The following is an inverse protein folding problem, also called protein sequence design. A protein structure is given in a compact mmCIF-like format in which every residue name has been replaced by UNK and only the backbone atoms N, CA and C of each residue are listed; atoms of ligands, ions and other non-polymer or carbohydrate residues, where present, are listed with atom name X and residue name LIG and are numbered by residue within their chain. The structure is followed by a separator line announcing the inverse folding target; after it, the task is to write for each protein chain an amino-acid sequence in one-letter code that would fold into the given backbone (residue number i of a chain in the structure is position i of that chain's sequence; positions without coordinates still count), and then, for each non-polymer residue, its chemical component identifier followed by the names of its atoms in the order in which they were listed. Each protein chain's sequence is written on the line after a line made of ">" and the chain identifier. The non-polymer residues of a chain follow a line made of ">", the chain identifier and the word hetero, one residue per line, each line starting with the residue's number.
data_IF_502508767540
#
_entry.id   IF_502508767540
#
_cell.length_a   1.000
_cell.length_b   1.000
_cell.length_c   1.000
_cell.angle_alpha   90.00
_cell.angle_beta   90.00
_cell.angle_gamma   90.00
#
_symmetry.space_group_name_H-M   'P 1'
#
loop_
_entity.id
_entity.type
_entity.pdbx_description
1 polymer ?
#
# COMPACT_ATOMS: atom_id res chain seq x y z
N UNK A 1 22.80 7.13 1.71
CA UNK A 1 23.68 7.43 0.49
C UNK A 1 24.84 7.12 1.19
N UNK A 2 25.90 6.67 -0.02
CA UNK A 2 27.51 6.27 0.51
C UNK A 2 27.94 7.36 0.86
N UNK A 3 28.73 7.89 1.91
CA UNK A 3 29.53 9.28 1.65
C UNK A 3 30.68 9.67 0.74
N UNK A 4 31.51 8.75 -0.28
CA UNK A 4 32.04 8.42 -1.35
C UNK A 4 30.53 9.30 -2.67
N UNK A 5 29.72 8.85 -2.42
CA UNK A 5 28.74 9.45 -3.41
C UNK A 5 28.35 10.85 -2.74
N UNK A 6 28.20 11.25 -2.08
CA UNK A 6 27.60 12.40 -1.52
C UNK A 6 28.87 13.50 -1.30
N UNK A 7 30.13 12.97 -1.45
CA UNK A 7 31.68 14.02 -1.24
C UNK A 7 31.66 14.36 -3.08
N UNK A 8 31.70 13.29 -3.90
CA UNK A 8 31.53 13.07 -5.56
C UNK A 8 30.53 14.25 -5.73
N UNK A 9 29.39 14.05 -5.49
CA UNK A 9 27.78 15.24 -5.95
C UNK A 9 28.05 16.90 -5.61
N UNK A 10 29.09 16.77 -3.80
CA UNK A 10 29.73 18.26 -3.62
C UNK A 10 30.45 18.71 -4.15
N UNK A 11 32.09 17.62 -5.17
CA UNK A 11 32.67 18.47 -5.95
C UNK A 11 32.26 18.27 -7.27
N UNK A 12 31.10 17.58 -8.21
CA UNK A 12 30.43 17.52 -9.17
C UNK A 12 29.79 19.16 -9.41
N UNK A 13 29.18 19.71 -8.17
CA UNK A 13 27.94 20.43 -7.80
C UNK A 13 28.79 21.70 -7.85
N UNK A 14 30.31 21.78 -7.46
CA UNK A 14 30.70 23.45 -7.27
C UNK A 14 30.04 24.07 -6.60
N UNK A 15 30.09 25.62 -6.91
CA UNK A 15 29.18 26.74 -6.52
C UNK A 15 27.97 26.78 -6.69
N UNK A 16 27.59 25.77 -7.63
CA UNK A 16 26.27 25.92 -8.29
C UNK A 16 25.07 25.38 -6.68
N UNK A 17 25.94 24.86 -5.80
CA UNK A 17 25.09 24.16 -5.03
C UNK A 17 25.69 24.45 -3.66
N UNK A 18 24.89 25.13 -2.30
CA UNK A 18 25.14 25.29 -1.28
C UNK A 18 24.33 24.56 0.08
N UNK A 19 25.35 24.11 0.84
CA UNK A 19 24.64 23.38 1.75
C UNK A 19 24.72 23.80 3.11
N UNK A 20 23.98 24.68 4.01
CA UNK A 20 24.34 24.94 5.26
C UNK A 20 24.33 24.10 6.67
N UNK A 21 25.21 23.64 7.33
CA UNK A 21 25.66 22.71 7.73
C UNK A 21 25.53 23.18 9.62
N UNK A 22 24.70 22.46 10.65
CA UNK A 22 25.01 23.25 11.86
C UNK A 22 26.69 23.74 12.65
N UNK A 23 26.63 24.89 12.84
CA UNK A 23 28.02 25.22 13.47
C UNK A 23 29.49 25.59 11.91
N UNK A 24 28.74 26.09 11.14
CA UNK A 24 29.98 26.33 10.31
C UNK A 24 29.10 27.29 9.82
N UNK A 25 30.02 28.24 9.83
CA UNK A 25 29.80 29.84 8.98
C UNK A 25 30.08 29.44 7.11
N UNK A 26 29.09 29.75 6.52
CA UNK A 26 29.36 29.23 5.37
C UNK A 26 28.85 30.80 4.28
N UNK A 27 29.93 31.24 3.91
CA UNK A 27 29.41 32.25 2.36
C UNK A 27 28.83 31.81 1.34
N UNK A 28 28.06 31.87 0.96
CA UNK A 28 27.06 31.70 0.00
C UNK A 28 27.39 32.53 -1.47
N UNK A 29 27.64 31.72 -2.47
CA UNK A 29 28.28 32.32 -4.18
C UNK A 29 26.79 32.81 -4.31
N UNK A 30 26.87 34.11 -5.05
CA UNK A 30 25.81 34.79 -5.64
C UNK A 30 25.40 34.30 -6.77
N UNK A 31 26.04 33.02 -7.43
CA UNK A 31 25.33 32.63 -8.52
C UNK A 31 25.33 31.12 -8.34
N UNK A 32 24.66 31.18 -6.77
CA UNK A 32 24.26 29.60 -6.39
C UNK A 32 22.78 29.86 -7.10
N UNK A 33 22.79 27.96 -7.23
CA UNK A 33 21.49 27.91 -7.63
C UNK A 33 20.36 26.55 -7.09
N UNK A 34 21.26 26.16 -6.03
CA UNK A 34 20.62 25.51 -5.18
C UNK A 34 21.14 25.85 -3.46
N UNK A 35 19.87 25.94 -2.89
CA UNK A 35 20.67 26.11 -1.13
C UNK A 35 19.28 25.03 -0.65
N UNK A 36 20.75 24.64 0.35
CA UNK A 36 19.85 23.51 1.48
C UNK A 36 20.33 24.23 2.73
N UNK A 37 19.64 24.23 3.63
CA UNK A 37 19.73 24.25 5.16
C UNK A 37 19.33 23.07 6.24
N UNK A 38 20.04 22.82 6.55
CA UNK A 38 20.04 21.58 7.89
C UNK A 38 19.83 22.51 9.33
N UNK A 39 20.08 23.60 9.53
CA UNK A 39 20.29 24.42 11.05
C UNK A 39 18.25 24.46 11.33
N UNK A 40 18.53 24.10 12.18
CA UNK A 40 16.91 24.21 12.80
C UNK A 40 16.98 25.72 13.43
N UNK A 41 17.87 27.09 13.82
CA UNK A 41 17.46 28.24 13.79
C UNK A 41 18.82 28.78 13.49
N UNK A 42 18.94 28.46 12.06
CA UNK A 42 19.55 29.34 10.80
C UNK A 42 18.59 30.13 10.29
N UNK A 43 18.50 31.54 11.05
CA UNK A 43 17.64 32.14 10.15
C UNK A 43 18.42 33.16 8.88
N UNK A 44 17.67 32.82 7.74
CA UNK A 44 18.74 33.73 6.44
C UNK A 44 18.33 35.13 7.16
N UNK A 45 19.23 36.22 6.92
CA UNK A 45 19.26 37.82 7.29
C UNK A 45 18.14 37.91 5.70
N UNK A 46 17.47 38.67 5.79
CA UNK A 46 16.53 38.71 4.00
C UNK A 46 17.35 39.22 3.27
N UNK A 47 18.51 39.94 3.69
CA UNK A 47 19.24 40.99 2.46
C UNK A 47 20.78 40.04 2.11
N UNK A 48 21.04 38.67 3.14
CA UNK A 48 21.59 37.35 2.21
C UNK A 48 20.49 36.66 1.09
N UNK A 49 19.29 36.83 1.15
CA UNK A 49 18.57 36.31 -0.09
C UNK A 49 18.23 37.11 -1.37
N UNK A 50 18.22 38.30 -1.00
CA UNK A 50 17.99 39.01 -2.35
C UNK A 50 19.19 38.67 -2.82
N UNK A 51 20.30 38.60 -2.93
CA UNK A 51 21.20 38.42 -3.52
C UNK A 51 21.77 37.58 -4.53
N UNK A 52 20.60 35.99 -4.06
CA UNK A 52 20.22 34.98 -4.92
C UNK A 52 19.70 35.30 -5.71
N UNK A 53 20.44 35.97 -6.92
CA UNK A 53 19.69 36.29 -8.33
C UNK A 53 18.95 35.31 -9.27
N UNK A 54 19.85 33.89 -8.85
CA UNK A 54 19.63 32.60 -10.18
C UNK A 54 19.09 31.24 -9.08
N UNK A 55 18.74 31.45 -7.75
CA UNK A 55 17.87 29.93 -7.49
C UNK A 55 16.97 29.97 -8.01
N UNK A 56 17.18 28.51 -7.87
CA UNK A 56 16.02 27.57 -8.22
C UNK A 56 15.43 26.06 -7.61
N UNK A 57 16.16 26.00 -6.38
CA UNK A 57 15.95 25.00 -5.12
C UNK A 57 16.02 25.99 -4.17
N UNK A 58 15.49 25.61 -3.39
CA UNK A 58 15.38 25.69 -1.86
C UNK A 58 15.17 24.57 -0.89
N UNK A 59 15.65 24.38 0.17
CA UNK A 59 15.36 23.45 0.64
C UNK A 59 15.59 23.41 2.28
N UNK A 60 14.38 23.59 2.90
CA UNK A 60 14.67 24.23 4.37
C UNK A 60 14.75 23.26 5.66
N UNK A 61 15.24 22.80 6.37
CA UNK A 61 15.46 21.36 6.86
C UNK A 61 14.61 22.43 8.63
N UNK A 62 14.88 23.90 8.98
CA UNK A 62 15.01 24.29 10.26
C UNK A 62 13.83 25.52 10.08
N UNK A 63 13.54 26.14 10.89
CA UNK A 63 12.55 27.39 11.19
C UNK A 63 12.62 28.48 10.22
N UNK A 64 12.12 28.54 9.65
CA UNK A 64 11.73 29.98 8.58
C UNK A 64 11.07 30.67 9.43
N UNK A 65 11.54 32.37 9.93
CA UNK A 65 9.88 33.41 10.04
C UNK A 65 9.68 33.61 8.56
N UNK A 66 8.43 34.51 8.48
CA UNK A 66 7.77 35.08 7.47
C UNK A 66 8.87 35.68 6.92
N UNK A 67 9.54 36.54 7.59
CA UNK A 67 10.44 37.76 6.68
C UNK A 67 11.51 37.18 5.60
N UNK A 68 11.79 35.82 6.04
CA UNK A 68 12.45 34.91 4.97
C UNK A 68 12.32 34.73 4.17
N UNK A 69 10.51 33.79 4.14
CA UNK A 69 10.21 33.56 3.06
C UNK A 69 9.40 34.85 2.31
N UNK A 70 8.68 35.81 2.95
CA UNK A 70 8.70 37.19 1.60
C UNK A 70 9.80 37.45 0.74
N UNK A 71 10.95 37.48 1.09
CA UNK A 71 12.57 37.71 -0.37
C UNK A 71 12.13 36.23 -1.14
N UNK A 72 12.18 35.49 -0.54
CA UNK A 72 12.29 34.07 -1.26
C UNK A 72 11.09 34.16 -2.51
N UNK A 73 10.24 35.05 -1.88
CA UNK A 73 9.07 35.44 -3.16
C UNK A 73 9.63 36.16 -3.76
N UNK A 74 10.58 36.84 -4.00
CA UNK A 74 11.40 37.93 -5.11
C UNK A 74 12.10 36.94 -6.08
N UNK A 75 12.39 35.88 -6.11
CA UNK A 75 13.09 34.73 -6.81
C UNK A 75 12.43 34.46 -7.90
N UNK A 76 12.45 34.59 -9.15
CA UNK A 76 11.79 34.93 -10.65
C UNK A 76 12.15 33.41 -10.86
N UNK A 77 13.14 32.33 -10.44
CA UNK A 77 13.48 31.54 -11.53
C UNK A 77 13.29 30.06 -10.37
N UNK A 78 12.61 30.33 -9.20
CA UNK A 78 12.38 29.37 -8.02
C UNK A 78 11.63 28.14 -8.78
N UNK A 79 11.68 26.90 -9.17
CA UNK A 79 11.20 26.08 -8.92
C UNK A 79 10.86 25.21 -8.08
N UNK A 80 11.39 24.32 -7.24
CA UNK A 80 11.53 23.60 -6.19
C UNK A 80 11.54 24.73 -4.66
N UNK A 81 10.89 24.31 -3.72
CA UNK A 81 10.73 24.71 -2.53
C UNK A 81 10.15 23.38 -1.18
N UNK A 82 11.06 23.50 -0.48
CA UNK A 82 10.37 22.89 0.54
C UNK A 82 10.93 23.47 1.79
N UNK A 83 9.55 23.36 2.82
CA UNK A 83 9.73 24.09 3.61
C UNK A 83 9.13 23.01 5.38
N UNK A 84 9.16 23.31 6.28
CA UNK A 84 8.73 22.05 6.97
C UNK A 84 7.72 22.13 8.38
N UNK A 85 7.49 23.80 8.66
CA UNK A 85 6.62 23.94 9.38
C UNK A 85 5.87 24.83 9.04
N UNK A 86 6.10 25.73 7.47
CA UNK A 86 5.00 27.01 7.51
C UNK A 86 4.75 27.63 6.09
N UNK A 87 3.62 27.37 5.88
CA UNK A 87 3.45 28.19 4.43
C UNK A 87 2.64 29.53 4.38
N UNK A 88 3.54 30.68 4.16
CA UNK A 88 3.05 31.85 4.49
C UNK A 88 2.07 32.56 3.27
N UNK A 89 1.21 33.04 3.52
CA UNK A 89 0.30 33.92 2.42
C UNK A 89 1.05 34.22 1.09
N UNK A 90 2.07 35.03 1.44
CA UNK A 90 2.60 34.97 0.05
C UNK A 90 3.42 33.90 -1.24
N UNK A 91 3.10 32.48 -0.91
CA UNK A 91 3.86 32.12 -1.88
C UNK A 91 2.97 31.96 -3.09
N UNK A 92 1.88 32.76 -3.54
CA UNK A 92 1.35 33.17 -4.70
C UNK A 92 1.87 33.92 -5.26
N UNK A 93 3.48 34.66 -5.01
CA UNK A 93 4.78 35.35 -5.69
C UNK A 93 5.68 34.23 -6.55
N UNK A 94 5.53 33.15 -5.99
CA UNK A 94 6.06 32.09 -6.47
C UNK A 94 5.64 31.26 -7.91
N UNK A 95 5.58 32.20 -8.94
CA UNK A 95 4.80 31.81 -10.22
C UNK A 95 5.31 31.02 -10.86
N UNK A 96 6.82 30.71 -10.89
CA UNK A 96 7.23 29.66 -11.27
C UNK A 96 7.55 28.12 -10.86
N UNK A 97 7.15 28.28 -9.82
CA UNK A 97 7.33 27.13 -9.01
C UNK A 97 6.41 25.73 -9.38
N UNK A 98 7.29 24.80 -9.28
CA UNK A 98 6.75 23.56 -9.86
C UNK A 98 6.81 22.70 -9.04
N UNK A 99 7.41 22.59 -7.99
CA UNK A 99 7.11 21.29 -6.75
C UNK A 99 7.38 22.22 -5.42
N UNK A 100 6.34 22.07 -4.55
CA UNK A 100 6.52 22.31 -3.34
C UNK A 100 6.14 20.99 -2.49
N UNK A 101 6.99 20.97 -1.65
CA UNK A 101 7.45 20.04 -0.36
C UNK A 101 7.18 20.42 0.91
N UNK A 102 6.23 20.16 1.16
CA UNK A 102 5.14 20.24 3.00
C UNK A 102 5.22 19.43 3.45
N UNK A 103 6.37 18.37 3.73
CA UNK A 103 6.38 17.35 4.14
C UNK A 103 6.40 16.94 6.12
N UNK A 104 5.62 16.50 5.95
CA UNK A 104 5.60 16.13 8.08
C UNK A 104 5.52 17.94 8.35
N UNK A 105 4.55 18.29 8.31
CA UNK A 105 4.39 20.29 8.36
C UNK A 105 3.48 19.72 9.71
N UNK A 106 3.22 19.70 10.97
CA UNK A 106 2.55 19.74 11.64
C UNK A 106 1.82 20.85 12.67
N UNK A 107 1.89 22.39 12.35
CA UNK A 107 1.31 23.24 12.23
C UNK A 107 0.43 23.41 11.19
N UNK A 108 0.53 22.98 10.14
CA UNK A 108 -0.31 23.66 8.49
C UNK A 108 -1.58 22.57 9.06
N UNK A 109 -2.52 23.13 9.58
CA UNK A 109 -3.42 22.59 9.23
C UNK A 109 -4.86 22.76 8.35
N UNK A 110 -4.89 24.29 7.40
CA UNK A 110 -5.14 24.35 6.52
C UNK A 110 -4.27 25.18 5.41
N UNK A 111 -4.60 24.62 3.88
CA UNK A 111 -3.64 25.07 3.09
C UNK A 111 -4.50 26.48 2.23
N UNK A 112 -3.74 27.36 1.93
CA UNK A 112 -3.66 29.07 2.06
C UNK A 112 -4.66 28.73 0.39
N UNK A 113 -5.00 30.07 0.42
CA UNK A 113 -6.21 30.21 -1.22
C UNK A 113 -5.10 30.27 -2.21
N UNK A 114 -3.75 30.91 -1.65
CA UNK A 114 -3.16 31.69 -2.62
C UNK A 114 -2.45 30.53 -3.26
N UNK A 115 -2.00 29.57 -3.01
CA UNK A 115 -1.36 28.23 -3.72
C UNK A 115 -2.38 27.93 -4.62
N UNK A 116 -2.96 28.56 -4.73
CA UNK A 116 -3.86 28.26 -5.95
C UNK A 116 -3.62 28.72 -7.41
N UNK A 117 -3.07 30.03 -6.96
CA UNK A 117 -2.25 31.19 -7.92
C UNK A 117 -1.02 30.42 -8.52
N UNK A 118 -0.27 29.40 -8.33
CA UNK A 118 0.73 28.88 -8.60
C UNK A 118 0.22 27.79 -10.17
N UNK A 119 0.02 28.19 -11.05
CA UNK A 119 -0.52 27.81 -12.52
C UNK A 119 0.62 26.79 -12.66
N UNK A 120 2.11 26.71 -12.72
CA UNK A 120 2.86 25.99 -13.17
C UNK A 120 3.39 24.71 -12.58
N UNK A 121 2.66 24.56 -10.64
CA UNK A 121 3.15 23.55 -10.05
C UNK A 121 2.47 22.35 -10.52
N UNK A 122 2.87 21.61 -10.57
CA UNK A 122 3.07 20.33 -11.34
C UNK A 122 3.07 19.08 -9.93
N UNK A 123 3.73 19.21 -8.72
CA UNK A 123 4.26 18.64 -7.49
C UNK A 123 3.77 18.92 -6.33
N UNK A 124 2.92 18.44 -5.64
CA UNK A 124 2.16 18.89 -4.17
C UNK A 124 2.73 17.95 -3.31
N UNK A 125 3.58 17.70 -2.18
CA UNK A 125 3.39 16.83 -1.56
C UNK A 125 3.54 17.05 0.15
N UNK A 126 1.93 17.18 0.52
CA UNK A 126 1.55 17.45 1.89
C UNK A 126 1.61 16.15 3.29
N UNK A 127 2.56 15.07 2.44
CA UNK A 127 2.23 13.60 3.45
C UNK A 127 2.92 13.93 4.73
N UNK A 128 2.59 13.01 6.24
CA UNK A 128 2.38 13.05 7.28
C UNK A 128 2.29 14.61 8.02
N UNK A 129 1.89 15.68 7.34
CA UNK A 129 1.57 17.21 7.59
C UNK A 129 -0.46 16.36 8.75
N UNK A 130 -0.77 17.59 9.47
CA UNK A 130 -1.84 18.21 10.10
C UNK A 130 -2.53 18.82 8.97
N UNK A 131 -2.92 18.38 7.94
CA UNK A 131 -3.59 19.17 6.94
C UNK A 131 -5.02 18.42 7.46
N UNK A 132 -5.73 19.61 7.53
CA UNK A 132 -7.23 19.25 7.77
C UNK A 132 -8.53 19.58 6.59
N UNK A 133 -7.53 20.58 5.66
CA UNK A 133 -8.37 20.66 4.31
C UNK A 133 -7.39 21.41 3.57
N UNK A 134 -7.95 21.38 2.00
CA UNK A 134 -7.50 21.46 0.82
C UNK A 134 -8.77 23.01 0.52
N UNK A 135 -7.93 23.82 0.20
CA UNK A 135 -8.88 25.49 -1.11
C UNK A 135 -9.69 24.50 -1.92
N UNK A 136 -10.97 25.01 -1.75
CA UNK A 136 -11.62 24.67 -2.70
C UNK A 136 -11.04 24.69 -3.97
N UNK A 137 -10.52 25.79 -4.01
CA UNK A 137 -9.58 26.44 -5.59
C UNK A 137 -8.66 24.99 -5.91
N UNK A 138 -7.95 24.26 -5.55
CA UNK A 138 -7.24 23.77 -6.08
C UNK A 138 -7.45 22.95 -7.49
N UNK A 139 -8.64 22.15 -7.47
CA UNK A 139 -9.43 22.34 -9.00
C UNK A 139 -8.56 22.98 -10.01
N UNK A 140 -8.45 24.01 -9.53
CA UNK A 140 -8.18 25.01 -11.19
C UNK A 140 -6.68 24.79 -10.98
N UNK A 141 -5.75 24.02 -10.83
CA UNK A 141 -4.24 23.94 -10.75
C UNK A 141 -4.12 22.79 -11.90
N UNK A 142 -4.54 22.96 -12.93
CA UNK A 142 -4.47 22.07 -14.52
C UNK A 142 -3.08 21.85 -14.78
N UNK A 143 -1.89 22.28 -14.08
CA UNK A 143 -0.34 21.48 -14.30
C UNK A 143 -0.26 20.55 -13.08
N UNK A 144 -1.02 20.18 -12.19
CA UNK A 144 -0.89 19.64 -11.07
C UNK A 144 -1.14 17.94 -11.96
N UNK A 145 0.28 17.35 -11.46
CA UNK A 145 0.76 15.76 -11.95
C UNK A 145 0.82 14.68 -11.16
N UNK A 146 1.18 15.02 -9.71
CA UNK A 146 1.42 14.32 -8.03
C UNK A 146 1.08 15.41 -6.97
N UNK A 147 -0.36 14.66 -6.74
CA UNK A 147 -0.70 15.55 -5.01
C UNK A 147 -0.64 14.26 -4.33
N UNK A 148 0.35 14.28 -3.06
CA UNK A 148 0.72 13.44 -1.95
C UNK A 148 -0.04 14.02 -0.44
N UNK A 149 -1.38 13.08 -0.24
CA UNK A 149 -1.73 13.67 1.17
C UNK A 149 -1.92 12.17 2.31
N UNK A 150 -0.73 11.36 1.98
CA UNK A 150 -0.16 10.28 2.81
C UNK A 150 -0.09 10.48 4.19
N UNK A 151 -1.38 9.73 5.03
CA UNK A 151 -1.13 9.93 6.30
C UNK A 151 -1.54 11.39 6.95
N UNK A 152 -2.26 12.23 6.04
CA UNK A 152 -2.84 13.54 6.93
C UNK A 152 -4.49 13.26 7.44
N UNK A 153 -4.79 14.10 8.43
CA UNK A 153 -5.86 13.79 9.01
C UNK A 153 -7.16 14.78 7.78
N UNK A 154 -7.08 14.58 6.59
CA UNK A 154 -7.75 14.85 5.94
C UNK A 154 -9.37 14.25 5.76
N UNK A 155 -10.58 14.88 6.22
CA UNK A 155 -11.55 14.09 5.79
C UNK A 155 -12.32 13.88 4.87
N UNK A 156 -12.18 14.97 4.10
CA UNK A 156 -12.72 15.41 2.68
C UNK A 156 -11.53 16.12 1.18
N UNK A 157 -11.57 15.15 0.10
CA UNK A 157 -11.01 16.12 -1.36
C UNK A 157 -12.28 17.18 -1.39
N UNK A 158 -11.27 18.09 -1.90
CA UNK A 158 -12.26 18.99 -3.20
C UNK A 158 -13.69 18.73 -3.89
N UNK A 159 -14.48 18.79 -4.18
CA UNK A 159 -15.50 18.76 -5.13
C UNK A 159 -14.94 19.24 -6.54
N UNK A 160 -14.86 18.41 -7.27
CA UNK A 160 -14.75 18.67 -8.90
C UNK A 160 -13.35 18.81 -8.92
N UNK A 161 -12.99 17.55 -8.21
CA UNK A 161 -11.34 16.83 -8.41
C UNK A 161 -11.17 15.90 -10.19
N UNK A 162 -12.51 16.19 -10.73
CA UNK A 162 -12.61 15.18 -12.44
C UNK A 162 -11.82 16.79 -13.18
N UNK A 163 -11.69 17.99 -12.67
CA UNK A 163 -11.21 18.61 -13.54
C UNK A 163 -9.40 18.89 -13.56
N UNK A 164 -8.66 18.13 -12.76
CA UNK A 164 -7.28 18.10 -12.82
C UNK A 164 -7.00 17.10 -13.84
N UNK A 165 -7.19 17.22 -14.89
CA UNK A 165 -6.46 15.74 -15.85
C UNK A 165 -5.30 15.61 -16.16
N UNK A 166 -4.53 16.54 -15.55
CA UNK A 166 -3.06 16.19 -16.16
C UNK A 166 -2.27 15.25 -14.64
N UNK A 167 -3.35 15.46 -13.77
CA UNK A 167 -3.17 14.33 -12.35
C UNK A 167 -2.70 12.79 -12.89
N UNK A 168 -1.60 12.15 -12.64
CA UNK A 168 -1.04 11.05 -12.89
C UNK A 168 -0.93 10.22 -11.61
N UNK A 169 -0.62 10.89 -10.42
CA UNK A 169 -0.29 10.37 -9.00
C UNK A 169 -1.17 11.19 -7.80
N UNK A 170 -1.94 10.54 -7.18
CA UNK A 170 -2.98 10.95 -5.93
C UNK A 170 -3.14 9.85 -4.85
N UNK A 171 -1.95 10.18 -3.65
CA UNK A 171 -2.00 9.47 -2.29
C UNK A 171 -2.74 9.58 -1.49
N UNK A 172 -3.57 9.02 -0.88
CA UNK A 172 -4.42 9.42 -0.35
C UNK A 172 -4.34 8.33 1.16
N UNK A 173 -4.28 9.31 2.58
CA UNK A 173 -4.04 8.43 3.83
C UNK A 173 -6.10 8.13 4.00
N UNK A 174 -6.05 6.68 5.33
CA UNK A 174 -7.37 6.26 5.72
C UNK A 174 -8.26 7.27 6.36
N UNK A 175 -7.33 8.26 6.69
CA UNK A 175 -8.66 9.76 7.15
C UNK A 175 -9.79 9.92 6.26
N UNK A 176 -9.26 9.65 4.76
CA UNK A 176 -10.47 10.16 4.04
C UNK A 176 -11.66 8.98 3.85
N UNK A 177 -12.76 9.77 4.10
CA UNK A 177 -14.17 8.95 4.47
C UNK A 177 -14.90 8.02 2.95
N UNK A 178 -14.59 9.52 1.87
CA UNK A 178 -14.83 9.22 0.56
C UNK A 178 -14.20 9.87 -0.25
N UNK A 179 -14.26 9.42 -1.20
CA UNK A 179 -13.76 10.45 -2.80
C UNK A 179 -14.62 11.14 -3.25
N UNK A 180 -14.36 12.37 -4.29
CA UNK A 180 -15.65 13.26 -4.54
C UNK A 180 -15.54 12.69 -5.92
N UNK A 181 -16.78 12.91 -6.22
CA UNK A 181 -17.45 11.99 -8.11
C UNK A 181 -16.76 12.91 -8.67
N UNK A 182 -16.97 12.40 -9.88
CA UNK A 182 -15.98 12.32 -11.14
C UNK A 182 -14.55 12.07 -11.69
N UNK A 183 -14.63 10.72 -10.18
CA UNK A 183 -12.71 10.57 -9.91
C UNK A 183 -12.40 9.84 -11.23
N UNK A 184 -13.53 8.97 -12.07
CA UNK A 184 -12.97 7.79 -13.17
C UNK A 184 -12.83 9.36 -14.56
N UNK A 185 -13.00 10.34 -14.67
CA UNK A 185 -12.52 11.43 -15.94
C UNK A 185 -11.13 11.39 -15.44
N UNK A 186 -10.39 11.26 -14.28
CA UNK A 186 -9.14 11.32 -14.50
C UNK A 186 -8.38 10.35 -15.10
N UNK A 187 -8.34 10.38 -16.16
CA UNK A 187 -7.96 8.90 -17.19
C UNK A 187 -6.78 8.87 -17.10
N UNK A 188 -5.70 10.10 -16.89
CA UNK A 188 -4.26 9.96 -17.15
C UNK A 188 -3.77 9.20 -15.86
N UNK A 189 -4.54 9.12 -14.69
CA UNK A 189 -4.10 8.68 -13.10
C UNK A 189 -3.71 7.37 -13.24
N UNK A 190 -2.34 7.38 -12.71
CA UNK A 190 -1.17 6.42 -12.73
C UNK A 190 -1.53 5.57 -11.05
N UNK A 191 -0.73 6.55 -10.75
CA UNK A 191 -1.10 5.82 -9.22
C UNK A 191 -2.68 6.38 -8.59
N UNK A 192 -3.25 5.44 -7.44
CA UNK A 192 -4.23 5.66 -6.50
C UNK A 192 -3.96 4.17 -5.70
N UNK A 193 -3.53 4.35 -4.61
CA UNK A 193 -2.86 3.82 -3.65
C UNK A 193 -4.29 3.00 -2.46
N UNK A 194 -5.02 4.01 -2.86
CA UNK A 194 -6.14 3.37 -2.18
C UNK A 194 -7.69 4.00 -2.74
N UNK A 195 -8.97 3.35 -2.56
CA UNK A 195 -10.26 3.66 -3.07
C UNK A 195 -11.19 3.55 -2.17
N UNK A 196 -11.63 4.62 -1.23
CA UNK A 196 -12.43 4.31 -0.27
C UNK A 196 -13.82 4.98 -0.50
N UNK A 197 -14.75 3.91 -0.67
CA UNK A 197 -15.72 3.40 -0.94
C UNK A 197 -17.03 3.91 0.45
N UNK A 198 -17.85 4.61 0.05
CA UNK A 198 -19.47 5.31 1.47
C UNK A 198 -20.45 4.97 0.87
N UNK A 199 -21.21 4.47 1.83
CA UNK A 199 -22.76 3.93 1.51
C UNK A 199 -23.55 5.15 1.11
N UNK A 200 -23.47 6.23 1.66
CA UNK A 200 -24.48 7.71 1.81
C UNK A 200 -23.31 8.92 0.88
N UNK A 201 -22.58 9.00 0.73
CA UNK A 201 -22.18 10.00 -0.20
C UNK A 201 -20.69 9.82 -0.66
N UNK A 202 -20.49 10.31 -1.51
CA UNK A 202 -19.14 10.53 -2.65
C UNK A 202 -18.87 9.42 -3.39
N UNK A 203 -18.27 9.09 -4.00
CA UNK A 203 -17.45 7.79 -5.09
C UNK A 203 -18.27 6.59 -4.55
N UNK A 204 -19.01 5.85 -5.64
CA UNK A 204 -19.43 4.55 -5.87
C UNK A 204 -17.80 3.96 -6.28
N UNK A 205 -18.02 2.71 -6.32
CA UNK A 205 -16.97 1.68 -6.93
C UNK A 205 -16.75 1.92 -8.36
N UNK A 206 -18.39 2.62 -9.22
CA UNK A 206 -17.92 2.54 -10.51
C UNK A 206 -16.96 3.69 -11.08
N UNK A 207 -16.60 4.19 -10.07
CA UNK A 207 -15.90 5.59 -10.08
C UNK A 207 -14.58 5.26 -10.83
N UNK A 208 -14.49 4.00 -10.69
CA UNK A 208 -13.06 3.72 -11.28
C UNK A 208 -13.00 3.05 -12.71
N UNK A 209 -14.07 2.56 -13.39
CA UNK A 209 -14.50 1.99 -14.34
C UNK A 209 -13.40 2.63 -15.70
N UNK A 210 -12.88 4.00 -15.67
CA UNK A 210 -12.03 4.06 -16.54
C UNK A 210 -10.49 4.68 -16.18
N UNK A 211 -10.22 4.00 -14.90
CA UNK A 211 -8.59 4.38 -15.00
C UNK A 211 -8.13 3.25 -15.02
N UNK A 212 -8.21 3.37 -16.04
CA UNK A 212 -7.63 1.67 -17.07
C UNK A 212 -5.83 1.44 -17.23
N UNK A 213 -5.25 3.25 -16.72
CA UNK A 213 -3.40 3.17 -16.76
C UNK A 213 -3.33 2.84 -15.02
N UNK A 214 -4.41 3.02 -14.23
CA UNK A 214 -3.49 2.62 -12.83
C UNK A 214 -2.58 0.88 -12.50
N UNK A 215 -1.50 1.74 -12.14
CA UNK A 215 -0.34 0.67 -12.03
C UNK A 215 -0.11 0.88 -10.64
N UNK A 216 0.97 -0.41 -10.26
CA UNK A 216 1.24 -0.85 -9.06
C UNK A 216 0.04 -1.19 -7.68
N UNK A 217 -0.22 -0.76 -6.85
CA UNK A 217 -1.01 -1.08 -5.70
C UNK A 217 -2.00 -0.36 -5.33
N UNK A 218 -3.60 -0.94 -5.61
CA UNK A 218 -4.54 -0.49 -5.58
C UNK A 218 -5.41 -1.61 -4.05
N UNK A 219 -5.91 -0.65 -3.17
CA UNK A 219 -6.60 -1.19 -1.95
C UNK A 219 -7.99 -0.80 -1.68
N UNK A 220 -8.99 -1.41 -2.13
CA UNK A 220 -10.38 -1.02 -2.46
C UNK A 220 -11.22 -1.40 -0.76
N UNK A 221 -11.58 -0.30 -0.23
CA UNK A 221 -11.76 0.19 1.29
C UNK A 221 -13.56 0.71 1.21
N UNK A 222 -14.20 0.20 2.39
CA UNK A 222 -14.50 -0.77 2.53
C UNK A 222 -15.33 -1.56 1.69
N UNK A 223 -15.18 -2.59 1.22
CA UNK A 223 -16.09 -3.31 0.15
C UNK A 223 -17.74 -3.72 0.93
N UNK A 224 -18.06 -3.73 2.22
CA UNK A 224 -19.17 -4.04 2.66
C UNK A 224 -20.18 -2.66 1.59
N UNK A 225 -19.72 -1.80 1.02
CA UNK A 225 -19.98 -0.47 0.91
C UNK A 225 -20.89 -0.66 -0.87
N UNK A 226 -20.23 -2.01 -1.07
CA UNK A 226 -20.93 -1.93 -2.35
C UNK A 226 -22.33 -2.89 -3.14
N UNK A 227 -23.01 -2.72 -3.50
CA UNK A 227 -24.70 -3.23 -3.15
C UNK A 227 -24.83 -4.61 -3.59
N UNK A 228 -23.94 -4.64 -4.77
CA UNK A 228 -24.72 -5.73 -5.75
C UNK A 228 -23.07 -6.29 -6.53
N UNK A 229 -23.42 -7.06 -7.20
CA UNK A 229 -22.31 -7.96 -8.49
C UNK A 229 -22.58 -7.09 -9.59
N UNK A 230 -23.69 -6.62 -10.22
CA UNK A 230 -23.87 -5.56 -10.91
C UNK A 230 -23.03 -4.15 -11.15
N UNK A 231 -23.23 -3.81 -9.59
CA UNK A 231 -22.54 -2.65 -9.35
C UNK A 231 -20.93 -2.88 -8.77
N UNK A 232 -20.56 -3.51 -8.70
CA UNK A 232 -19.09 -4.42 -8.44
C UNK A 232 -18.06 -4.63 -10.14
N UNK A 233 -18.84 -4.94 -10.50
CA UNK A 233 -18.73 -5.35 -12.42
C UNK A 233 -18.52 -3.97 -12.59
N UNK A 234 -19.19 -2.62 -12.38
CA UNK A 234 -18.81 -0.91 -13.14
C UNK A 234 -17.16 -0.96 -12.27
N UNK A 235 -16.62 -1.79 -11.85
CA UNK A 235 -15.27 -0.94 -11.56
C UNK A 235 -14.38 -1.53 -12.11
N UNK A 236 -14.37 -2.35 -13.42
CA UNK A 236 -13.51 -2.51 -14.81
C UNK A 236 -12.14 -3.17 -14.20
N UNK A 237 -12.33 -3.87 -12.92
CA UNK A 237 -10.88 -4.12 -12.88
C UNK A 237 -9.91 -5.21 -13.91
N UNK A 238 -10.95 -5.81 -14.97
CA UNK A 238 -9.89 -6.49 -15.65
C UNK A 238 -9.92 -5.93 -16.68
N UNK A 239 -9.98 -4.37 -16.61
CA UNK A 239 -9.24 -3.17 -17.67
C UNK A 239 -7.95 -2.99 -17.42
N UNK A 240 -7.57 -2.99 -15.87
CA UNK A 240 -6.67 -2.34 -15.17
C UNK A 240 -5.34 -3.25 -15.63
N UNK A 241 -5.14 -3.27 -16.62
CA UNK A 241 -3.82 -4.41 -17.09
C UNK A 241 -2.60 -4.14 -16.25
N UNK A 242 -2.02 -2.71 -15.79
CA UNK A 242 -0.89 -2.31 -15.41
C UNK A 242 -0.80 -2.50 -13.61
N UNK A 243 -2.17 -3.15 -13.24
CA UNK A 243 -2.25 -3.51 -11.91
C UNK A 243 -1.05 -4.45 -11.19
N UNK A 244 -0.43 -4.30 -10.12
CA UNK A 244 0.66 -5.26 -9.45
C UNK A 244 -0.32 -5.78 -8.22
N UNK A 245 -0.26 -5.30 -8.18
CA UNK A 245 -1.22 -5.80 -6.44
C UNK A 245 -2.42 -5.18 -6.21
N UNK A 246 -3.38 -6.03 -5.91
CA UNK A 246 -5.14 -5.57 -5.64
C UNK A 246 -4.89 -6.26 -4.11
N UNK A 247 -5.40 -5.39 -2.54
CA UNK A 247 -5.96 -5.41 -1.39
C UNK A 247 -7.63 -5.48 -1.70
N UNK A 248 -8.26 -6.43 -1.57
CA UNK A 248 -9.43 -6.28 -1.42
C UNK A 248 -9.80 -6.28 0.24
N UNK A 249 -10.59 -5.09 0.60
CA UNK A 249 -10.96 -5.49 2.35
C UNK A 249 -11.79 -4.40 2.65
N UNK A 250 -12.68 -5.37 3.46
CA UNK A 250 -14.12 -5.18 4.48
C UNK A 250 -13.69 -4.41 5.73
N UNK A 251 -14.61 -3.96 6.35
CA UNK A 251 -14.52 -3.81 7.53
C UNK A 251 -14.36 -4.61 8.74
N UNK A 252 -13.33 -4.77 9.56
CA UNK A 252 -13.19 -6.23 10.67
C UNK A 252 -14.52 -6.08 11.88
N UNK A 253 -14.78 -5.00 11.86
CA UNK A 253 -16.12 -4.32 12.81
C UNK A 253 -17.30 -3.95 12.18
N UNK A 254 -18.01 -4.92 11.88
CA UNK A 254 -19.39 -4.30 11.56
C UNK A 254 -20.69 -5.03 12.60
N UNK A 255 -21.92 -3.88 12.49
CA UNK A 255 -22.38 -3.72 13.63
C UNK A 255 -23.42 -5.64 13.38
N UNK A 256 -23.58 -6.34 14.53
CA UNK A 256 -24.29 -7.54 13.97
C UNK A 256 -25.67 -7.48 13.40
N UNK A 257 -25.22 -8.50 12.89
CA UNK A 257 -26.47 -8.91 11.85
C UNK A 257 -27.03 -10.51 12.32
N UNK A 258 -28.63 -10.27 13.37
CA UNK A 258 -29.17 -11.15 13.54
C UNK A 258 -29.51 -12.66 12.75
N UNK A 259 -29.26 -12.15 11.66
CA UNK A 259 -29.93 -13.17 10.41
C UNK A 259 -28.47 -13.66 9.52
N UNK A 260 -27.45 -12.93 9.96
CA UNK A 260 -25.82 -13.38 9.49
C UNK A 260 -25.50 -14.16 8.01
N UNK A 261 -26.74 -14.73 7.51
CA UNK A 261 -26.83 -15.53 6.02
C UNK A 261 -26.46 -14.41 4.67
N UNK A 262 -27.52 -13.03 5.34
CA UNK A 262 -27.47 -12.37 4.11
C UNK A 262 -26.43 -11.61 4.02
N UNK A 263 -25.29 -11.52 5.01
CA UNK A 263 -23.83 -10.65 5.04
C UNK A 263 -22.95 -11.98 3.92
N UNK A 264 -23.32 -12.90 4.03
CA UNK A 264 -22.13 -14.12 3.86
C UNK A 264 -22.39 -14.00 2.00
N UNK A 265 -23.71 -14.03 1.72
CA UNK A 265 -23.98 -13.98 0.53
C UNK A 265 -23.90 -12.67 -0.54
N UNK A 266 -23.51 -11.86 0.05
CA UNK A 266 -23.48 -10.11 -0.18
C UNK A 266 -21.62 -10.24 -0.51
N UNK A 267 -21.08 -10.57 0.43
CA UNK A 267 -19.53 -10.42 0.48
C UNK A 267 -19.62 -11.35 -0.97
N UNK A 268 -20.06 -13.21 -0.70
CA UNK A 268 -19.39 -13.63 -1.99
C UNK A 268 -19.85 -13.33 -3.08
N UNK A 269 -21.25 -12.62 -3.62
CA UNK A 269 -22.30 -11.87 -4.67
C UNK A 269 -20.91 -10.79 -5.26
N UNK A 270 -20.39 -9.93 -4.39
CA UNK A 270 -19.95 -8.76 -4.43
C UNK A 270 -18.01 -9.44 -4.84
N UNK A 271 -17.42 -10.17 -4.18
CA UNK A 271 -16.37 -10.49 -4.64
C UNK A 271 -16.32 -11.27 -6.14
N UNK A 272 -17.31 -11.98 -6.84
CA UNK A 272 -17.48 -12.33 -7.63
C UNK A 272 -17.83 -11.03 -9.25
N UNK A 273 -18.45 -10.23 -8.47
CA UNK A 273 -18.66 -9.01 -9.48
C UNK A 273 -16.70 -8.14 -9.85
N UNK A 274 -16.01 -8.34 -8.75
CA UNK A 274 -14.76 -7.27 -9.01
C UNK A 274 -13.54 -7.85 -10.00
N UNK A 275 -13.96 -8.96 -10.51
CA UNK A 275 -13.24 -9.96 -11.44
C UNK A 275 -11.86 -8.67 -11.82
N UNK A 276 -10.46 -9.20 -11.39
CA UNK A 276 -9.45 -8.41 -11.71
C UNK A 276 -8.69 -8.93 -12.94
N UNK A 277 -7.96 -8.15 -13.38
CA UNK A 277 -6.97 -8.55 -14.71
C UNK A 277 -6.04 -9.93 -14.33
N UNK A 278 -5.78 -10.99 -15.42
CA UNK A 278 -5.31 -11.62 -15.27
C UNK A 278 -3.38 -11.75 -15.28
N UNK A 279 -3.02 -10.45 -15.66
CA UNK A 279 -1.95 -9.76 -15.21
C UNK A 279 -1.26 -9.81 -13.39
N UNK A 280 -2.09 -9.15 -12.67
CA UNK A 280 -2.30 -9.10 -11.50
C UNK A 280 -1.29 -10.58 -10.45
N UNK A 281 -0.19 -10.00 -10.05
CA UNK A 281 0.70 -10.82 -9.03
C UNK A 281 0.78 -10.58 -7.84
N UNK A 282 0.02 -10.01 -6.86
CA UNK A 282 -0.42 -9.90 -5.59
C UNK A 282 -2.04 -10.23 -5.31
N UNK A 283 -2.95 -10.76 -5.27
CA UNK A 283 -4.26 -10.53 -4.05
C UNK A 283 -4.49 -10.80 -3.00
N UNK A 284 -4.91 -9.73 -2.22
CA UNK A 284 -4.76 -9.82 -0.56
C UNK A 284 -6.34 -9.37 -0.39
N UNK A 285 -6.61 -10.41 0.38
CA UNK A 285 -8.05 -10.33 1.02
C UNK A 285 -8.27 -10.31 2.40
N UNK A 286 -9.37 -9.24 3.20
CA UNK A 286 -9.19 -9.15 4.52
C UNK A 286 -10.79 -8.70 4.92
N UNK A 287 -11.08 -9.51 6.16
CA UNK A 287 -12.07 -9.34 6.59
C UNK A 287 -13.38 -9.97 5.75
N UNK A 288 -13.30 -10.54 4.83
CA UNK A 288 -13.98 -10.95 4.31
C UNK A 288 -15.45 -12.46 5.13
N UNK A 289 -16.51 -12.32 5.28
CA UNK A 289 -17.40 -12.88 5.53
C UNK A 289 -18.09 -13.97 5.14
N UNK A 290 -18.08 -14.09 3.66
CA UNK A 290 -18.93 -15.04 2.81
C UNK A 290 -17.87 -16.68 3.47
N UNK A 291 -18.45 -17.71 3.29
CA UNK A 291 -18.20 -19.15 3.44
C UNK A 291 -16.98 -19.71 2.59
N UNK A 292 -17.17 -19.42 0.91
CA UNK A 292 -16.55 -19.75 -0.12
C UNK A 292 -15.63 -18.26 -0.70
N UNK A 293 -14.41 -18.80 -0.50
CA UNK A 293 -13.87 -17.64 -1.44
C UNK A 293 -13.32 -18.29 -3.02
N UNK A 294 -14.63 -18.48 -3.84
CA UNK A 294 -14.18 -19.54 -5.18
C UNK A 294 -14.81 -18.42 -5.91
N UNK A 295 -14.50 -17.66 -6.18
CA UNK A 295 -15.23 -16.92 -7.69
C UNK A 295 -15.10 -16.89 -8.58
N UNK A 296 -15.58 -17.28 -9.83
CA UNK A 296 -15.40 -17.71 -11.26
C UNK A 296 -14.07 -16.71 -11.93
N UNK A 297 -13.42 -16.41 -11.69
CA UNK A 297 -12.43 -15.54 -12.55
C UNK A 297 -10.63 -16.04 -11.60
N UNK A 298 -11.21 -16.56 -10.53
CA UNK A 298 -9.80 -17.12 -9.79
C UNK A 298 -8.71 -18.40 -10.40
N UNK A 299 -9.91 -18.90 -11.31
CA UNK A 299 -8.62 -19.94 -12.35
C UNK A 299 -8.24 -19.29 -13.57
N UNK A 300 -8.38 -18.06 -13.48
CA UNK A 300 -7.94 -16.81 -15.01
C UNK A 300 -6.41 -16.43 -14.24
N UNK A 301 -6.47 -16.18 -12.91
CA UNK A 301 -5.29 -15.53 -12.23
C UNK A 301 -3.76 -15.89 -12.55
N UNK A 302 -3.17 -16.62 -13.79
CA UNK A 302 -2.06 -17.57 -13.91
C UNK A 302 -0.88 -16.74 -13.77
N UNK A 303 -0.83 -15.50 -13.68
CA UNK A 303 0.14 -14.99 -13.31
C UNK A 303 0.68 -14.81 -11.69
N UNK A 304 -0.46 -15.28 -10.75
CA UNK A 304 -0.22 -14.27 -9.57
C UNK A 304 0.69 -15.14 -9.01
N UNK A 305 1.50 -14.69 -7.96
CA UNK A 305 2.21 -15.13 -7.08
C UNK A 305 2.33 -14.82 -5.91
N UNK A 306 1.55 -14.13 -5.26
CA UNK A 306 1.15 -14.15 -4.10
C UNK A 306 -0.10 -13.71 -3.81
N UNK A 307 -0.40 -14.75 -2.66
CA UNK A 307 -2.10 -14.49 -2.01
C UNK A 307 -2.44 -14.40 -0.65
N UNK A 308 -2.67 -13.48 -0.10
CA UNK A 308 -3.14 -13.44 1.60
C UNK A 308 -4.39 -13.46 1.78
N UNK A 309 -4.70 -14.23 2.35
CA UNK A 309 -6.28 -14.40 3.23
C UNK A 309 -5.85 -13.63 5.18
N UNK A 310 -6.75 -12.93 5.43
CA UNK A 310 -6.49 -12.26 6.64
C UNK A 310 -7.79 -11.53 7.34
N UNK A 311 -7.96 -12.42 8.69
CA UNK A 311 -8.98 -12.42 9.27
C UNK A 311 -10.50 -12.75 8.32
N UNK A 312 -10.70 -14.07 7.39
CA UNK A 312 -11.93 -14.79 6.95
C UNK A 312 -12.25 -15.83 7.41
N UNK A 313 -12.82 -15.48 8.51
CA UNK A 313 -13.09 -16.43 9.79
C UNK A 313 -14.10 -17.42 9.42
N UNK A 314 -15.37 -16.69 8.93
CA UNK A 314 -16.01 -17.86 7.95
C UNK A 314 -15.92 -18.69 7.25
N UNK A 315 -14.23 -18.60 6.05
CA UNK A 315 -14.12 -18.87 5.48
C UNK A 315 -13.95 -20.63 5.46
N UNK A 316 -15.28 -21.32 4.79
CA UNK A 316 -14.68 -23.27 5.07
C UNK A 316 -14.29 -23.62 3.50
N UNK A 317 -14.12 -22.97 2.41
CA UNK A 317 -13.42 -23.15 1.07
C UNK A 317 -12.84 -22.26 0.57
N UNK A 318 -11.45 -22.45 0.00
CA UNK A 318 -10.58 -21.41 -0.77
C UNK A 318 -10.99 -22.17 -2.07
N UNK A 319 -10.28 -21.34 -3.01
CA UNK A 319 -10.18 -21.68 -4.22
C UNK A 319 -9.00 -22.78 -4.67
N UNK A 320 -9.22 -23.61 -5.63
CA UNK A 320 -8.32 -24.63 -6.01
C UNK A 320 -6.01 -23.90 -6.30
N UNK A 321 -5.83 -23.26 -5.00
CA UNK A 321 -4.63 -22.37 -5.35
C UNK A 321 -3.62 -23.08 -5.71
N UNK A 322 -3.28 -24.57 -5.70
CA UNK A 322 -2.30 -25.15 -6.34
C UNK A 322 -2.24 -25.39 -7.90
N UNK A 323 -3.45 -25.10 -8.30
CA UNK A 323 -3.56 -25.21 -9.86
C UNK A 323 -3.21 -23.84 -10.66
N UNK A 324 -2.54 -22.56 -9.30
CA UNK A 324 -1.70 -21.89 -10.31
C UNK A 324 -0.56 -21.70 -10.49
N UNK A 325 -0.16 -21.62 -11.53
CA UNK A 325 1.87 -22.16 -12.04
C UNK A 325 2.60 -20.97 -11.49
N UNK A 326 2.35 -19.78 -11.42
CA UNK A 326 3.08 -18.71 -10.66
C UNK A 326 2.67 -18.49 -9.07
N UNK A 327 2.06 -19.50 -8.52
CA UNK A 327 1.62 -18.96 -6.87
C UNK A 327 3.39 -19.86 -6.49
N UNK A 328 3.49 -18.74 -5.88
CA UNK A 328 4.80 -19.28 -4.67
C UNK A 328 4.79 -18.27 -3.31
N UNK A 329 3.77 -17.71 -3.05
CA UNK A 329 3.51 -17.40 -1.46
C UNK A 329 2.18 -17.40 -1.04
N UNK A 330 1.86 -18.38 0.16
CA UNK A 330 0.53 -18.23 0.61
C UNK A 330 0.62 -18.03 1.77
N UNK A 331 -0.31 -16.98 2.53
CA UNK A 331 -0.15 -16.39 3.70
C UNK A 331 -1.72 -16.54 4.16
N UNK A 332 -2.10 -17.54 4.99
CA UNK A 332 -3.24 -17.55 6.27
C UNK A 332 -3.08 -17.06 6.89
N UNK A 333 -4.03 -16.09 7.90
CA UNK A 333 -4.23 -15.46 8.90
C UNK A 333 -5.47 -15.10 9.48
N UNK A 334 -5.72 -15.82 10.64
CA UNK A 334 -7.50 -15.83 11.26
C UNK A 334 -8.23 -16.13 10.50
N UNK A 335 -8.56 -17.28 10.02
CA UNK A 335 -9.28 -18.52 9.60
C UNK A 335 -9.82 -19.56 10.52
N UNK A 336 -10.54 -19.27 11.12
CA UNK A 336 -11.44 -19.88 12.07
C UNK A 336 -11.85 -21.39 11.45
N UNK A 337 -12.84 -20.86 10.34
CA UNK A 337 -13.45 -22.32 9.63
C UNK A 337 -13.07 -23.22 9.04
N UNK A 338 -11.73 -22.66 8.83
CA UNK A 338 -11.12 -23.64 7.54
C UNK A 338 -10.21 -24.73 8.10
N UNK A 339 -10.45 -25.90 7.48
CA UNK A 339 -10.39 -27.39 7.42
C UNK A 339 -9.29 -27.72 6.71
N UNK A 340 -9.24 -27.46 5.32
CA UNK A 340 -8.35 -28.36 4.78
C UNK A 340 -7.81 -27.06 3.38
N UNK A 341 -7.12 -27.11 2.78
CA UNK A 341 -6.85 -26.53 1.60
C UNK A 341 -6.68 -27.38 -0.01
N UNK A 342 -7.20 -28.09 0.17
CA UNK A 342 -7.41 -29.05 -0.82
C UNK A 342 -9.19 -29.32 -1.11
N UNK A 343 -9.74 -28.77 -1.99
CA UNK A 343 -11.52 -29.06 -2.38
C UNK A 343 -11.44 -30.92 -2.51
N UNK A 344 -11.70 -30.98 -1.15
CA UNK A 344 -11.65 -32.83 -1.15
C UNK A 344 -12.80 -33.18 -1.70
N UNK A 345 -14.34 -31.77 -2.49
CA UNK A 345 -15.42 -32.79 -2.28
C UNK A 345 -15.47 -33.26 -3.85
N UNK A 346 -15.08 -33.00 -5.01
CA UNK A 346 -15.59 -33.01 -6.47
C UNK A 346 -14.63 -34.31 -7.31
N UNK A 347 -13.48 -34.37 -7.05
CA UNK A 347 -12.83 -35.66 -7.51
C UNK A 347 -11.93 -36.86 -7.10
N UNK A 348 -12.18 -37.70 -6.73
CA UNK A 348 -11.40 -38.79 -5.95
C UNK A 348 -10.48 -39.36 -6.78
N UNK A 349 -10.59 -39.45 -8.66
CA UNK A 349 -9.82 -39.65 -9.41
C UNK A 349 -8.78 -38.46 -10.10
N UNK A 350 -8.80 -36.82 -9.67
CA UNK A 350 -7.71 -36.04 -10.43
C UNK A 350 -6.53 -36.38 -9.24
N UNK A 351 -5.16 -36.68 -10.51
CA UNK A 351 -3.65 -36.78 -9.55
C UNK A 351 -3.61 -35.57 -8.39
N UNK A 352 -3.69 -35.31 -7.12
CA UNK A 352 -3.41 -34.09 -6.43
C UNK A 352 -1.61 -33.80 -6.83
N UNK A 353 -1.12 -34.64 -7.09
CA UNK A 353 0.44 -35.02 -7.54
C UNK A 353 0.83 -33.12 -8.13
N UNK A 354 0.15 -32.99 -8.77
CA UNK A 354 0.23 -31.71 -9.81
C UNK A 354 0.06 -30.44 -9.31
N UNK A 355 -0.46 -30.81 -7.72
CA UNK A 355 -0.79 -29.02 -7.14
C UNK A 355 0.15 -28.35 -6.26
N UNK A 356 0.48 -26.82 -6.53
CA UNK A 356 1.33 -26.11 -5.45
C UNK A 356 2.62 -26.87 -6.14
N UNK A 357 2.74 -27.09 -7.39
CA UNK A 357 4.32 -27.22 -8.09
C UNK A 357 5.45 -25.87 -7.71
N UNK A 358 4.99 -24.77 -7.93
CA UNK A 358 6.27 -23.55 -7.57
C UNK A 358 5.38 -23.21 -6.15
N UNK A 359 5.17 -23.60 -5.31
CA UNK A 359 4.64 -23.29 -4.07
C UNK A 359 6.08 -22.43 -3.29
N UNK A 360 6.70 -21.81 -3.01
CA UNK A 360 8.10 -21.78 -1.98
C UNK A 360 7.94 -21.53 -0.23
N UNK A 361 6.68 -20.82 -0.02
CA UNK A 361 6.44 -20.05 1.28
C UNK A 361 5.15 -20.53 1.47
N UNK A 362 4.98 -21.06 2.51
CA UNK A 362 3.69 -21.41 3.42
C UNK A 362 3.37 -20.89 4.88
N UNK A 363 2.47 -19.79 4.98
CA UNK A 363 2.64 -19.06 6.56
C UNK A 363 1.12 -18.93 6.40
N UNK A 364 0.82 -19.87 7.66
CA UNK A 364 -0.45 -19.94 8.41
C UNK A 364 -0.28 -19.71 9.88
N UNK A 365 -1.28 -18.98 10.30
CA UNK A 365 -1.51 -18.02 11.32
C UNK A 365 -2.86 -18.18 11.98
N UNK A 366 -3.03 -18.94 13.29
CA UNK A 366 -4.33 -18.59 13.65
C UNK A 366 -5.92 -19.25 13.00
N UNK A 367 -5.37 -21.01 12.59
CA UNK A 367 -5.85 -21.22 11.97
C UNK A 367 -6.79 -22.82 12.46
N UNK A 368 -7.20 -22.72 13.68
CA UNK A 368 -7.55 -22.91 14.85
C UNK A 368 -8.30 -24.71 14.44
N UNK A 369 -9.38 -24.35 13.05
CA UNK A 369 -10.00 -25.82 12.80
C UNK A 369 -8.77 -26.63 11.24
N UNK A 370 -8.04 -26.64 11.36
CA UNK A 370 -6.98 -26.67 9.96
C UNK A 370 -6.64 -27.95 10.53
N UNK A 371 -7.37 -29.17 10.07
CA UNK A 371 -6.68 -30.41 9.55
C UNK A 371 -5.68 -31.05 9.25
N UNK A 372 -5.64 -31.00 8.04
CA UNK A 372 -4.74 -31.33 7.06
C UNK A 372 -4.05 -30.32 6.44
N UNK A 373 -2.43 -30.68 5.87
CA UNK A 373 -1.93 -29.83 4.78
C UNK A 373 -2.11 -30.21 3.45
N UNK A 374 -1.26 -29.73 2.29
CA UNK A 374 -1.09 -30.35 1.28
C UNK A 374 -0.24 -31.52 1.53
N UNK A 375 -0.34 -32.66 0.96
CA UNK A 375 0.80 -33.82 0.74
C UNK A 375 1.89 -33.16 -0.43
N UNK A 376 1.57 -32.83 -1.03
CA UNK A 376 2.74 -32.91 -2.39
C UNK A 376 3.55 -31.45 -2.06
N UNK A 377 4.44 -30.46 -1.67
CA UNK A 377 5.12 -29.25 -2.17
C UNK A 377 6.70 -29.25 -2.44
N UNK A 378 7.20 -29.67 -3.59
CA UNK A 378 8.41 -30.17 -3.70
C UNK A 378 8.96 -29.06 -3.91
N UNK A 379 9.13 -27.63 -4.19
CA UNK A 379 9.65 -26.51 -3.91
C UNK A 379 9.60 -25.70 -2.72
N UNK A 380 9.17 -26.29 -1.48
CA UNK A 380 8.82 -25.48 -0.63
C UNK A 380 10.03 -25.17 0.35
N UNK A 381 10.90 -23.91 -0.09
CA UNK A 381 11.60 -23.36 0.93
C UNK A 381 11.28 -23.01 2.51
N UNK A 382 9.87 -22.48 2.91
CA UNK A 382 9.97 -22.09 3.89
C UNK A 382 8.25 -22.38 4.48
N UNK A 383 8.00 -23.37 5.31
CA UNK A 383 6.95 -23.63 5.90
C UNK A 383 6.45 -23.15 7.72
N UNK A 384 5.48 -21.90 7.79
CA UNK A 384 5.63 -21.45 9.04
C UNK A 384 3.80 -21.94 9.71
N UNK A 385 3.81 -22.50 10.50
CA UNK A 385 2.20 -22.98 11.26
C UNK A 385 2.66 -22.33 12.71
N UNK A 386 1.36 -21.31 13.10
CA UNK A 386 1.33 -21.16 14.39
C UNK A 386 0.15 -20.92 14.96
N UNK A 387 -0.49 -21.20 15.82
CA UNK A 387 -1.53 -21.41 16.60
C UNK A 387 -2.53 -21.89 15.51
N UNK A 388 -2.55 -23.20 15.66
CA UNK A 388 -2.70 -24.35 14.30
C UNK A 388 -3.50 -25.24 15.47
N UNK A 389 -4.02 -25.48 16.70
CA UNK A 389 -4.54 -26.06 17.47
C UNK A 389 -4.89 -27.97 16.62
N UNK A 390 -5.90 -27.76 15.58
CA UNK A 390 -6.02 -29.16 15.01
C UNK A 390 -5.52 -30.03 14.52
N UNK A 391 -4.35 -29.52 13.88
CA UNK A 391 -3.52 -30.10 12.69
C UNK A 391 -2.28 -31.38 13.31
N UNK A 392 -2.61 -32.51 13.81
CA UNK A 392 -2.45 -33.37 13.92
C UNK A 392 -1.49 -33.73 13.85
N UNK A 393 -0.90 -33.56 12.39
CA UNK A 393 0.28 -33.97 11.79
C UNK A 393 0.75 -33.51 10.74
N UNK A 394 2.09 -33.42 10.06
CA UNK A 394 2.94 -33.17 8.64
C UNK A 394 1.89 -33.86 8.14
N UNK A 395 2.27 -33.36 6.84
CA UNK A 395 2.65 -34.65 5.64
C UNK A 395 3.72 -35.48 5.10
N UNK A 396 3.37 -36.77 5.31
CA UNK A 396 4.27 -37.97 5.09
C UNK A 396 5.44 -37.64 4.33
N UNK A 397 5.11 -37.24 2.84
CA UNK A 397 5.85 -36.55 2.26
C UNK A 397 7.06 -35.78 2.63
N UNK A 398 6.80 -35.24 3.77
CA UNK A 398 7.63 -33.47 3.92
C UNK A 398 9.13 -34.43 4.04
N UNK A 399 9.58 -35.35 3.90
CA UNK A 399 10.92 -36.02 4.48
C UNK A 399 11.66 -35.73 2.80
N UNK A 400 10.64 -35.62 1.74
CA UNK A 400 10.82 -35.60 0.45
C UNK A 400 11.20 -34.01 -0.18
N UNK A 401 11.01 -33.39 0.60
CA UNK A 401 10.98 -31.46 0.46
C UNK A 401 12.20 -31.35 0.41
N UNK A 402 13.38 -31.68 -0.49
CA UNK A 402 14.54 -30.99 -0.68
C UNK A 402 15.09 -29.53 -0.33
N UNK A 403 14.43 -28.81 -0.85
CA UNK A 403 13.98 -27.52 -0.85
C UNK A 403 13.77 -26.83 0.51
N UNK A 404 13.01 -27.47 1.55
CA UNK A 404 13.00 -27.05 2.95
C UNK A 404 14.26 -26.36 3.71
N UNK A 405 14.17 -25.06 3.79
CA UNK A 405 15.06 -24.71 4.79
C UNK A 405 14.66 -23.97 5.61
N UNK A 406 13.38 -24.10 6.09
CA UNK A 406 13.08 -23.22 7.53
C UNK A 406 11.40 -24.05 7.83
N UNK A 407 11.49 -24.50 9.27
CA UNK A 407 10.56 -25.05 9.86
C UNK A 407 10.28 -24.19 10.75
N UNK A 408 9.16 -23.20 10.79
CA UNK A 408 8.64 -22.75 12.02
C UNK A 408 7.35 -23.71 12.60
N UNK A 409 6.90 -23.96 13.83
CA UNK A 409 5.77 -24.38 14.73
C UNK A 409 5.78 -23.76 15.96
N UNK A 410 4.65 -22.99 16.08
CA UNK A 410 4.81 -21.96 17.44
C UNK A 410 2.96 -22.17 18.08
N UNK A 411 2.89 -22.30 19.19
CA UNK A 411 2.06 -22.43 19.92
C UNK A 411 0.65 -23.73 19.37
N UNK A 412 1.65 -24.87 18.87
CA UNK A 412 0.45 -26.17 17.87
C UNK A 412 0.11 -27.52 18.79
N UNK A 413 -0.78 -27.23 19.75
CA UNK A 413 -0.30 -28.16 20.73
C UNK A 413 0.05 -29.66 20.42
N UNK A 414 -0.57 -30.10 19.64
CA UNK A 414 -0.81 -31.19 19.17
C UNK A 414 0.90 -31.64 18.01
N UNK A 415 0.80 -31.01 17.83
CA UNK A 415 1.98 -30.54 16.29
C UNK A 415 2.91 -30.32 16.83
N UNK A 416 3.74 -29.95 17.90
CA UNK A 416 4.85 -28.99 18.34
C UNK A 416 5.32 -30.68 19.35
N UNK A 417 4.55 -30.90 19.71
CA UNK A 417 5.08 -32.70 20.54
C UNK A 417 5.18 -33.68 19.78
N UNK A 418 4.79 -33.65 18.69
CA UNK A 418 5.16 -34.25 17.49
C UNK A 418 6.20 -33.86 16.96
N UNK A 419 6.47 -33.18 16.80
CA UNK A 419 7.76 -32.59 15.85
C UNK A 419 8.82 -32.07 17.21
N UNK A 420 8.55 -32.27 18.53
CA UNK A 420 9.64 -31.94 19.72
C UNK A 420 11.12 -32.45 19.09
N UNK A 421 12.48 -32.14 19.46
CA UNK A 421 13.77 -32.28 18.91
C UNK A 421 14.08 -33.56 19.54
N UNK A 422 14.70 -34.62 19.06
CA UNK A 422 15.15 -35.88 19.11
C UNK A 422 13.77 -36.91 19.87
N UNK A 423 13.10 -36.94 20.55
CA UNK A 423 11.42 -37.64 21.29
C UNK A 423 10.40 -37.46 20.72
N UNK A 424 10.14 -36.65 19.75
CA UNK A 424 9.03 -36.37 18.91
C UNK A 424 8.81 -37.39 17.96
N UNK A 425 7.75 -38.34 17.64
CA UNK A 425 7.68 -39.39 16.84
C UNK A 425 7.55 -38.83 15.09
N UNK A 426 7.51 -37.64 15.03
CA UNK A 426 7.44 -36.99 13.59
C UNK A 426 9.19 -36.24 13.14
N UNK A 427 9.87 -36.16 14.39
CA UNK A 427 11.46 -35.82 14.56
C UNK A 427 11.98 -36.29 13.09
N UNK A 428 12.13 -38.05 13.24
CA UNK A 428 12.40 -37.95 12.19
C UNK A 428 12.19 -37.57 10.61
N UNK A 429 11.16 -37.62 10.80
CA UNK A 429 10.50 -36.82 9.25
C UNK A 429 11.14 -35.39 8.77
N UNK A 430 11.38 -34.65 9.85
CA UNK A 430 12.17 -33.09 9.76
C UNK A 430 13.26 -32.95 10.26
N UNK A 431 13.93 -33.99 10.42
CA UNK A 431 15.42 -33.79 11.36
C UNK A 431 16.58 -33.78 10.15
N UNK A 432 15.75 -33.46 8.58
CA UNK A 432 16.66 -33.48 7.47
C UNK A 432 16.78 -31.66 7.65
N UNK A 433 15.87 -31.10 8.21
CA UNK A 433 15.42 -29.34 7.65
C UNK A 433 16.49 -28.25 8.73
N UNK A 434 17.88 -27.23 7.96
CA UNK A 434 18.49 -26.79 8.67
C UNK A 434 17.76 -25.94 9.67
N UNK A 435 16.74 -25.50 9.89
CA UNK A 435 16.11 -23.99 10.49
C UNK A 435 14.87 -24.97 11.10
N UNK A 436 14.68 -25.70 12.42
CA UNK A 436 13.60 -25.42 13.26
C UNK A 436 13.43 -25.27 14.21
N UNK A 437 12.19 -24.28 13.91
CA UNK A 437 11.77 -23.49 15.73
C UNK A 437 10.69 -24.40 16.01
N UNK A 438 10.67 -24.61 17.16
CA UNK A 438 9.45 -24.96 17.65
C UNK A 438 9.42 -24.86 19.06
N UNK A 439 8.25 -24.78 19.76
CA UNK A 439 7.93 -24.08 21.17
C UNK A 439 9.38 -24.90 21.96
N UNK A 440 10.01 -24.01 23.06
CA UNK A 440 10.66 -23.98 24.27
C UNK A 440 9.92 -25.24 25.16
N UNK A 441 10.68 -25.78 25.60
CA UNK A 441 10.53 -27.25 26.23
C UNK A 441 10.19 -26.40 27.90
N UNK A 442 9.21 -26.28 28.10
CA UNK A 442 8.43 -25.39 29.06
C UNK A 442 9.03 -26.01 30.69
#
# INVERSE_FOLDING_TARGET
>A
MHDLMHDMARHVMGDDCSVIEPGKDVVIPYGVLHLSSSCPGSIFSPQDLEKLASLRSVFMYGNMNEDSISHISNHMYLKVLYLPEVLPDLIHYLQNLQVLLLYSCQKLRELPESICELKKLNYLNLSHSSIEALPGSIIYLQNLQVLLLDSCPLPKLPEGLRNMKNLQRLEIGYSLRHLPLGIKELTSLRTLSMFPLSNNSGAKIGELENLNLLEGELQIVPLENVESLSEAKTANLKCKRNLQSLMLRWSGIRPWDPKGSMRIAHDEEVLEGLEPNTSLKKLEIFFYMGKSISPSWMDGLRNLIEITFYHCKNCEHIPPLGRLPNLRVIHFSIMDSLKCLCDDKENMLDDTSNMFLCLQKLDIYNCPNLVSLPSNLPKLEALRLVECDRLLSLPDQIQSFRDLNKLVIINCELLSKRCEKEIGVDWPKISHIPNIITDSPG
#
